data_IF_782222005868
#
_entry.id   IF_782222005868
#
_cell.length_a   1.000
_cell.length_b   1.000
_cell.length_c   1.000
_cell.angle_alpha   90.00
_cell.angle_beta   90.00
_cell.angle_gamma   90.00
#
_symmetry.space_group_name_H-M   'P 1'
#
loop_
_entity.id
_entity.type
_entity.pdbx_description
1 polymer ?
#
# COMPACT_ATOMS: atom_id res chain seq x y z
N UNK A 1 20.57 -0.09 -39.82
CA UNK A 1 21.41 -0.69 -38.49
C UNK A 1 20.38 0.44 -37.60
N UNK A 2 20.19 1.77 -38.16
CA UNK A 2 19.90 3.17 -37.22
C UNK A 2 18.35 2.87 -36.52
N UNK A 3 17.40 1.63 -37.07
CA UNK A 3 16.08 1.42 -36.48
C UNK A 3 16.39 0.23 -35.26
N UNK A 4 17.54 -0.64 -35.47
CA UNK A 4 17.64 -1.41 -34.49
C UNK A 4 18.16 -1.07 -33.66
N UNK A 5 19.20 0.13 -33.49
CA UNK A 5 19.28 0.57 -32.31
C UNK A 5 18.38 1.26 -31.61
N UNK A 6 17.51 2.06 -32.42
CA UNK A 6 16.39 2.45 -31.50
C UNK A 6 15.51 1.75 -30.91
N UNK A 7 15.47 0.47 -31.21
CA UNK A 7 14.29 -0.10 -30.98
C UNK A 7 15.14 -0.81 -29.58
N UNK A 8 16.22 -1.42 -29.48
CA UNK A 8 17.31 -2.06 -28.12
C UNK A 8 16.87 -0.49 -27.28
N UNK A 9 17.12 0.35 -27.92
CA UNK A 9 17.04 1.98 -27.34
C UNK A 9 16.11 2.36 -26.15
N UNK A 10 14.77 2.22 -26.76
CA UNK A 10 13.66 1.86 -26.57
C UNK A 10 13.20 0.72 -25.57
N UNK A 11 13.38 -0.48 -25.92
CA UNK A 11 13.17 -1.61 -25.20
C UNK A 11 14.15 -1.08 -23.91
N UNK A 12 15.16 -0.86 -23.72
CA UNK A 12 16.33 -0.71 -22.24
C UNK A 12 15.38 0.31 -21.55
N UNK A 13 15.13 1.83 -21.88
CA UNK A 13 14.16 2.62 -21.37
C UNK A 13 13.06 2.17 -20.68
N UNK A 14 12.34 1.19 -21.24
CA UNK A 14 10.74 0.96 -21.31
C UNK A 14 11.45 -0.20 -19.78
N UNK A 15 12.04 -0.90 -19.79
CA UNK A 15 13.03 -1.46 -19.11
C UNK A 15 12.82 -0.92 -17.75
N UNK A 16 13.70 0.20 -17.57
CA UNK A 16 14.27 0.92 -16.42
C UNK A 16 12.84 1.55 -16.25
N UNK A 17 11.81 2.07 -16.88
CA UNK A 17 10.49 2.94 -16.37
C UNK A 17 9.87 2.04 -15.72
N UNK A 18 9.37 1.05 -16.49
CA UNK A 18 8.53 -0.13 -15.55
C UNK A 18 8.84 -0.96 -14.46
N UNK A 19 10.43 -1.08 -14.27
CA UNK A 19 10.77 -1.31 -13.00
C UNK A 19 10.95 0.01 -12.08
N UNK A 20 11.39 1.01 -12.13
CA UNK A 20 11.56 2.26 -11.25
C UNK A 20 9.92 2.84 -10.84
N UNK A 21 9.35 2.81 -11.52
CA UNK A 21 7.97 3.60 -11.74
C UNK A 21 6.39 3.01 -11.04
N UNK A 22 6.31 1.46 -11.92
CA UNK A 22 5.10 0.58 -11.95
C UNK A 22 5.56 0.19 -10.26
N UNK A 23 6.02 0.08 -9.67
CA UNK A 23 5.84 -0.46 -8.00
C UNK A 23 5.44 0.08 -7.31
N UNK A 24 5.90 1.52 -7.21
CA UNK A 24 4.93 2.53 -6.29
C UNK A 24 3.54 2.72 -6.76
N UNK A 25 3.34 2.98 -8.06
CA UNK A 25 1.90 3.16 -8.94
C UNK A 25 0.94 1.63 -8.49
N UNK A 26 1.61 1.06 -8.71
CA UNK A 26 1.17 -0.65 -8.31
C UNK A 26 0.82 -0.19 -6.59
N UNK A 27 1.37 -0.20 -5.71
CA UNK A 27 1.59 0.33 -4.09
C UNK A 27 0.28 0.93 -4.05
N UNK A 28 0.17 1.81 -4.79
CA UNK A 28 -0.77 3.26 -4.51
C UNK A 28 -2.49 2.81 -4.84
N UNK A 29 -1.87 1.80 -5.86
CA UNK A 29 -3.07 1.18 -6.39
C UNK A 29 -3.93 0.46 -5.58
N UNK A 30 -2.88 -0.26 -4.27
CA UNK A 30 -3.64 -1.49 -3.81
C UNK A 30 -3.83 -1.29 -2.34
N UNK A 31 -3.30 0.08 -2.05
CA UNK A 31 -3.37 0.61 -0.30
C UNK A 31 -4.66 1.78 -0.56
N UNK A 32 -4.99 1.80 0.36
CA UNK A 32 -6.13 2.66 0.52
C UNK A 32 -5.73 3.06 2.38
N UNK A 33 -5.44 4.49 2.36
CA UNK A 33 -5.61 4.93 3.74
C UNK A 33 -6.94 5.15 4.26
N UNK A 34 -7.25 4.35 5.56
CA UNK A 34 -8.52 4.54 6.24
C UNK A 34 -7.83 4.66 7.77
N UNK A 35 -9.38 4.86 8.38
CA UNK A 35 -9.60 5.77 9.50
C UNK A 35 -10.64 5.17 10.54
N UNK A 36 -10.85 4.65 11.27
CA UNK A 36 -12.11 4.02 12.48
C UNK A 36 -11.83 5.26 13.67
N UNK A 37 -12.58 4.75 14.43
CA UNK A 37 -13.54 5.74 15.57
C UNK A 37 -13.79 4.80 16.49
N UNK A 38 -13.26 4.79 17.44
CA UNK A 38 -13.78 4.27 18.78
C UNK A 38 -13.88 4.75 19.96
N UNK A 39 -14.97 4.48 20.31
CA UNK A 39 -15.78 5.02 21.74
C UNK A 39 -14.89 4.79 22.83
N UNK A 40 -13.60 4.95 23.60
CA UNK A 40 -12.96 4.64 24.52
C UNK A 40 -13.19 5.53 25.95
N UNK A 41 -13.21 4.52 26.89
CA UNK A 41 -12.89 5.08 28.53
C UNK A 41 -12.19 4.17 29.10
N UNK A 42 -11.31 5.13 29.44
CA UNK A 42 -10.67 4.47 30.24
C UNK A 42 -10.71 4.46 31.72
N UNK A 43 -10.45 3.28 32.18
CA UNK A 43 -10.57 2.96 33.94
C UNK A 43 -9.75 4.08 35.31
N UNK A 44 -10.20 3.70 36.40
CA UNK A 44 -8.86 4.81 37.27
C UNK A 44 -7.77 4.21 37.30
N UNK A 45 -6.54 4.75 36.51
CA UNK A 45 -5.21 4.82 36.88
C UNK A 45 -4.24 3.97 35.44
N UNK A 46 -5.59 3.71 33.98
CA UNK A 46 -5.09 3.43 32.36
C UNK A 46 -4.88 4.48 32.30
N UNK A 47 -3.71 4.29 31.26
CA UNK A 47 -3.42 5.37 30.27
C UNK A 47 -3.17 4.50 29.14
N UNK A 48 -3.53 3.18 29.12
CA UNK A 48 -3.87 2.37 27.46
C UNK A 48 -4.95 1.91 27.35
N UNK A 49 -5.15 1.24 25.92
CA UNK A 49 -6.30 0.89 25.11
C UNK A 49 -5.98 0.39 24.29
N UNK A 50 -6.42 -0.88 23.74
CA UNK A 50 -6.37 -1.68 22.74
C UNK A 50 -7.80 -2.21 21.67
N UNK A 51 -7.55 -1.74 20.87
CA UNK A 51 -8.64 -1.91 20.21
C UNK A 51 -8.23 -2.51 18.97
N UNK A 52 -9.28 -3.16 18.10
CA UNK A 52 -9.38 -4.34 17.30
C UNK A 52 -9.74 -3.63 15.87
N UNK A 53 -9.32 -3.72 15.04
CA UNK A 53 -9.60 -2.95 13.42
C UNK A 53 -9.99 -3.74 13.03
N UNK A 54 -11.35 -3.22 11.70
CA UNK A 54 -12.25 -4.03 11.78
C UNK A 54 -11.08 -4.57 9.71
N UNK A 55 -10.34 -4.01 9.50
CA UNK A 55 -9.64 -4.64 8.34
C UNK A 55 -7.73 -4.81 9.09
N UNK A 56 -7.28 -5.58 8.46
CA UNK A 56 -6.15 -5.95 8.20
C UNK A 56 -5.15 -4.94 7.94
N UNK A 57 -4.10 -4.33 8.62
CA UNK A 57 -3.41 -3.27 8.26
C UNK A 57 -2.09 -3.88 7.58
N UNK A 58 -1.91 -3.11 6.17
CA UNK A 58 -1.31 -3.73 4.71
C UNK A 58 0.04 -3.80 4.97
N UNK A 59 0.60 -3.12 6.16
CA UNK A 59 2.20 -3.25 6.82
C UNK A 59 2.42 -4.33 7.37
N UNK A 60 1.44 -4.84 8.03
CA UNK A 60 1.40 -5.82 9.19
C UNK A 60 2.36 -5.36 10.40
N UNK A 61 2.86 -4.15 10.62
CA UNK A 61 3.61 -3.65 12.03
C UNK A 61 3.03 -2.56 12.11
N UNK A 62 4.38 -1.02 12.58
CA UNK A 62 3.41 0.10 13.35
C UNK A 62 3.78 1.02 12.19
N UNK A 63 4.12 0.66 11.03
CA UNK A 63 4.70 2.22 9.55
C UNK A 63 3.08 2.40 9.31
N UNK A 64 3.11 3.64 9.17
CA UNK A 64 1.99 4.44 8.96
C UNK A 64 0.86 4.19 9.48
N UNK A 65 0.92 3.55 10.87
CA UNK A 65 -0.28 3.74 12.19
C UNK A 65 -0.09 5.00 12.97
N UNK A 66 -1.16 5.68 13.19
CA UNK A 66 -1.29 6.81 13.52
C UNK A 66 -2.76 6.71 14.66
N UNK A 67 -2.54 7.69 15.79
CA UNK A 67 -3.84 7.31 16.50
C UNK A 67 -4.00 8.65 16.85
N UNK A 68 -5.44 9.74 17.15
CA UNK A 68 -5.34 10.84 17.65
C UNK A 68 -6.73 10.62 18.50
N UNK A 69 -6.89 11.57 19.65
CA UNK A 69 -8.06 11.67 20.45
C UNK A 69 -8.93 12.99 20.07
N UNK A 70 -10.34 13.16 20.93
CA UNK A 70 -10.95 14.30 20.91
C UNK A 70 -10.62 14.79 22.47
N UNK A 71 -9.73 14.45 23.25
CA UNK A 71 -9.18 14.70 24.49
C UNK A 71 -7.98 15.03 24.52
N UNK A 72 -8.31 16.77 24.96
CA UNK A 72 -6.75 18.22 24.56
C UNK A 72 -5.70 17.40 25.62
N UNK A 73 -6.28 16.57 26.50
CA UNK A 73 -5.13 15.99 27.57
C UNK A 73 -4.30 14.82 26.85
N UNK A 74 -5.11 13.88 26.51
CA UNK A 74 -4.40 12.99 25.52
C UNK A 74 -2.96 13.30 23.96
N UNK A 75 -1.96 12.16 24.40
CA UNK A 75 -1.09 12.14 23.67
C UNK A 75 -0.90 10.54 23.18
N UNK A 76 -2.05 10.20 22.00
CA UNK A 76 -2.03 9.18 22.14
C UNK A 76 -0.91 9.09 21.07
N UNK A 77 -0.27 7.43 21.07
CA UNK A 77 0.78 7.10 20.66
C UNK A 77 0.32 5.15 20.39
N UNK A 78 0.58 5.50 19.37
CA UNK A 78 0.64 3.54 18.84
C UNK A 78 1.88 2.90 19.58
N UNK A 79 1.81 1.59 20.16
CA UNK A 79 2.10 1.06 20.94
C UNK A 79 2.61 -0.38 20.14
N UNK A 80 1.77 -0.73 19.42
CA UNK A 80 1.75 -2.75 18.83
C UNK A 80 0.46 -2.36 18.51
N UNK A 81 0.59 -3.32 17.32
CA UNK A 81 0.09 -3.83 16.73
C UNK A 81 0.14 -5.61 16.22
N UNK A 82 -1.06 -6.43 16.52
CA UNK A 82 -0.97 -7.45 16.18
C UNK A 82 -1.82 -8.08 14.92
N UNK A 83 -1.00 -7.96 13.71
CA UNK A 83 -2.06 -8.55 12.54
C UNK A 83 -2.47 -10.59 12.47
N UNK A 84 -2.32 -11.04 13.72
CA UNK A 84 -3.25 -11.87 13.72
C UNK A 84 -4.77 -11.73 14.34
N UNK A 85 -4.80 -10.90 15.29
CA UNK A 85 -5.99 -10.24 15.67
C UNK A 85 -6.41 -8.89 15.69
N UNK A 86 -6.39 -8.45 14.73
CA UNK A 86 -5.54 -6.92 14.08
C UNK A 86 -5.85 -5.70 15.71
N UNK A 87 -5.43 -5.99 16.36
CA UNK A 87 -5.40 -5.37 17.90
C UNK A 87 -4.54 -4.22 17.50
N UNK A 88 -4.66 -3.18 17.74
CA UNK A 88 -3.60 -2.03 18.34
C UNK A 88 -3.86 -1.82 19.69
N UNK A 89 -2.66 -1.55 20.08
CA UNK A 89 -2.46 -0.85 21.28
C UNK A 89 -2.15 0.73 21.42
N UNK A 90 -2.46 1.47 21.98
CA UNK A 90 -2.65 3.22 22.14
C UNK A 90 -2.57 3.17 23.39
N UNK A 91 -1.38 4.50 24.01
CA UNK A 91 -1.13 4.45 25.13
C UNK A 91 -0.63 5.96 25.23
N UNK A 92 -0.56 7.20 26.30
CA UNK A 92 -0.76 8.07 26.45
C UNK A 92 -2.08 9.09 26.23
N UNK A 93 -3.34 8.31 27.03
CA UNK A 93 -4.35 8.79 27.56
C UNK A 93 -4.61 8.53 28.87
N UNK A 94 -5.39 10.40 28.94
CA UNK A 94 -5.75 10.37 30.64
C UNK A 94 -6.40 9.54 31.32
N UNK A 95 -6.16 9.15 32.15
CA UNK A 95 -6.67 8.00 33.05
C UNK A 95 -8.42 8.70 33.80
N UNK A 96 -9.26 7.53 33.37
CA UNK A 96 -10.82 7.80 34.01
C UNK A 96 -11.53 8.99 32.92
N UNK A 97 -11.22 9.38 31.60
CA UNK A 97 -11.32 9.74 31.02
C UNK A 97 -12.33 9.31 29.49
N UNK A 98 -13.90 9.44 28.93
CA UNK A 98 -14.16 9.11 27.85
C UNK A 98 -13.95 10.11 26.88
N UNK A 99 -13.51 9.35 25.45
CA UNK A 99 -13.32 9.99 24.53
C UNK A 99 -13.92 9.00 23.14
N UNK A 100 -13.63 10.09 21.94
CA UNK A 100 -13.33 9.29 20.79
C UNK A 100 -11.63 9.27 20.32
N UNK A 101 -11.36 7.56 19.96
CA UNK A 101 -10.05 7.46 19.45
C UNK A 101 -9.92 7.39 18.42
N UNK A 102 -9.45 7.95 17.17
CA UNK A 102 -9.45 7.60 15.73
C UNK A 102 -7.60 7.07 15.24
N UNK A 103 -8.15 5.94 14.93
CA UNK A 103 -6.70 5.42 14.23
C UNK A 103 -6.82 5.16 13.26
N UNK A 104 -5.51 6.01 12.24
CA UNK A 104 -5.77 5.88 11.15
C UNK A 104 -4.55 4.73 10.40
N UNK A 105 -5.14 3.76 9.29
CA UNK A 105 -4.10 3.50 9.13
C UNK A 105 -4.12 2.52 7.59
N UNK A 106 -3.10 2.48 6.86
CA UNK A 106 -3.94 1.46 5.48
C UNK A 106 -4.19 0.44 5.43
N UNK A 107 -5.06 0.03 5.14
CA UNK A 107 -5.40 -1.02 4.54
C UNK A 107 -5.28 -1.56 2.53
N UNK A 108 -5.31 -2.62 2.75
CA UNK A 108 -5.81 -3.13 1.35
C UNK A 108 -6.96 -2.75 0.27
N UNK A 109 -6.39 -2.28 -0.60
CA UNK A 109 -7.98 -1.35 -1.40
C UNK A 109 -8.50 -2.40 -2.03
N UNK A 110 -10.13 -2.28 -1.87
CA UNK A 110 -10.75 -3.21 -2.55
C UNK A 110 -10.54 -4.51 -2.58
N UNK A 111 -10.73 -4.63 -1.14
CA UNK A 111 -10.44 -5.87 -0.28
C UNK A 111 -12.51 -6.89 -0.25
N UNK A 112 -13.29 -6.38 -0.74
CA UNK A 112 -14.16 -6.50 -1.36
C UNK A 112 -13.94 -7.67 -2.80
N UNK A 113 -13.08 -6.66 -3.48
CA UNK A 113 -12.86 -7.94 -4.88
C UNK A 113 -11.72 -9.09 -4.52
N UNK A 114 -12.24 -9.85 -4.57
CA UNK A 114 -10.65 -11.36 -4.07
C UNK A 114 -10.23 -11.15 -5.02
N UNK A 115 -9.00 -11.06 -5.00
CA UNK A 115 -8.40 -10.93 -6.33
C UNK A 115 -7.59 -10.05 -7.18
N UNK A 116 -7.94 -8.64 -6.71
CA UNK A 116 -8.10 -7.13 -7.43
C UNK A 116 -6.54 -7.03 -7.37
N UNK A 117 -5.94 -7.14 -5.84
CA UNK A 117 -4.71 -6.87 -5.64
C UNK A 117 -3.36 -7.53 -6.53
N UNK A 118 -3.96 -8.77 -6.31
CA UNK A 118 -3.32 -9.89 -7.80
C UNK A 118 -3.23 -9.69 -8.76
N UNK A 119 -4.37 -9.27 -8.99
CA UNK A 119 -4.53 -8.58 -10.61
C UNK A 119 -3.30 -7.49 -11.03
N UNK A 120 -3.85 -6.58 -10.22
CA UNK A 120 -3.26 -5.28 -10.36
C UNK A 120 -1.63 -5.15 -10.28
N UNK A 121 -1.21 -6.06 -9.48
CA UNK A 121 0.28 -6.85 -9.51
C UNK A 121 1.13 -7.29 -10.11
N UNK A 122 0.09 -7.63 -11.06
CA UNK A 122 0.00 -8.66 -12.36
C UNK A 122 0.59 -7.65 -13.65
N UNK A 123 0.33 -6.55 -13.40
CA UNK A 123 0.22 -5.20 -14.71
C UNK A 123 1.99 -4.90 -15.18
N UNK A 124 2.63 -4.67 -13.73
CA UNK A 124 4.09 -4.79 -14.23
C UNK A 124 4.60 -5.90 -15.44
N UNK A 125 4.64 -7.11 -14.83
CA UNK A 125 4.75 -8.32 -15.77
C UNK A 125 4.21 -8.20 -16.70
N UNK A 126 2.96 -8.22 -17.71
CA UNK A 126 2.21 -8.05 -18.33
C UNK A 126 2.70 -6.75 -19.54
N UNK A 127 2.73 -5.32 -18.47
CA UNK A 127 3.41 -4.49 -19.42
C UNK A 127 4.81 -4.58 -19.88
N UNK A 128 5.47 -5.44 -19.21
CA UNK A 128 7.26 -5.95 -19.97
C UNK A 128 7.23 -7.03 -20.44
N UNK A 129 6.29 -8.17 -21.07
CA UNK A 129 5.66 -9.03 -21.43
C UNK A 129 5.42 -8.22 -23.12
N UNK A 130 4.62 -6.94 -22.89
CA UNK A 130 4.18 -6.10 -24.03
C UNK A 130 5.09 -5.81 -24.99
N UNK A 131 5.98 -4.72 -24.32
CA UNK A 131 7.28 -3.99 -24.47
C UNK A 131 8.00 -5.60 -25.22
N UNK A 132 8.47 -6.30 -24.65
CA UNK A 132 9.54 -7.47 -25.55
C UNK A 132 8.52 -8.07 -26.75
N UNK A 133 7.29 -8.43 -26.90
CA UNK A 133 7.08 -8.52 -28.05
C UNK A 133 6.68 -7.25 -28.70
N UNK A 134 6.57 -6.47 -28.43
CA UNK A 134 6.59 -5.30 -29.67
C UNK A 134 7.96 -5.21 -30.04
N UNK A 135 8.99 -4.71 -29.28
CA UNK A 135 10.64 -4.74 -29.71
C UNK A 135 10.78 -5.95 -30.50
N UNK A 136 10.39 -7.08 -30.62
CA UNK A 136 10.68 -8.47 -31.15
C UNK A 136 10.05 -8.49 -32.89
N UNK A 137 8.49 -7.72 -32.69
CA UNK A 137 7.73 -7.49 -33.79
C UNK A 137 8.61 -6.58 -35.12
N UNK A 138 9.22 -5.32 -33.89
CA UNK A 138 9.58 -4.29 -34.70
C UNK A 138 10.93 -4.63 -35.71
N UNK A 139 11.93 -5.68 -35.29
CA UNK A 139 13.00 -6.18 -35.37
C UNK A 139 12.83 -7.06 -36.46
N UNK A 140 11.35 -7.78 -36.51
CA UNK A 140 11.26 -8.64 -37.22
C UNK A 140 10.57 -8.51 -38.93
N UNK A 141 10.34 -7.30 -38.60
CA UNK A 141 9.81 -6.60 -39.25
C UNK A 141 10.71 -5.74 -40.27
N UNK A 142 11.57 -5.36 -39.54
CA UNK A 142 12.90 -4.80 -40.24
C UNK A 142 13.59 -5.55 -41.07
N UNK A 143 13.90 -6.69 -40.63
CA UNK A 143 14.42 -8.21 -41.59
C UNK A 143 13.76 -8.52 -42.16
N UNK A 144 12.57 -8.63 -42.25
CA UNK A 144 11.00 -9.16 -43.35
C UNK A 144 11.17 -8.32 -44.85
N UNK A 145 11.42 -6.77 -43.96
CA UNK A 145 11.07 -5.61 -45.27
C UNK A 145 12.62 -5.72 -46.23
N UNK A 146 13.91 -6.20 -45.58
CA UNK A 146 15.12 -6.71 -46.08
C UNK A 146 15.40 -7.39 -47.10
N UNK A 147 14.39 -8.36 -47.58
CA UNK A 147 14.58 -9.45 -48.64
C UNK A 147 13.51 -9.43 -49.39
#
# INVERSE_FOLDING_TARGET
>A
MRDVILAVVGLVIGIILITALLPDAVNEAVTDPYAENFAVTTAGGETDTTETLSYEHYYGDLTDLSASSTNENDTPVVMSYNEDTYDVTVDGLEASASRTLTIGYIREAHQEFTGFSAFVRLVPFLALIGLVIASLWGLFSHFSNRG
#
